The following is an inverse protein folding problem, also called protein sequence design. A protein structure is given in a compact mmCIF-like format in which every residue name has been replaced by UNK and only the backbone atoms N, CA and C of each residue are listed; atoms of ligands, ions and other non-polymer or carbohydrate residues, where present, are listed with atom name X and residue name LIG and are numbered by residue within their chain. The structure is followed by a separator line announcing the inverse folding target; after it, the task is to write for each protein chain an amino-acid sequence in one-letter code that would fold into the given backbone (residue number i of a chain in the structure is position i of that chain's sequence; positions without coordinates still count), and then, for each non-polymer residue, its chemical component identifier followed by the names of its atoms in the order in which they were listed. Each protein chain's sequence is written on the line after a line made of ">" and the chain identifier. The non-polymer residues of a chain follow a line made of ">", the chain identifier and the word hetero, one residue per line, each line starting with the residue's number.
data_IF_692991832789
#
_entry.id   IF_692991832789
#
_cell.length_a   1.000
_cell.length_b   1.000
_cell.length_c   1.000
_cell.angle_alpha   90.00
_cell.angle_beta   90.00
_cell.angle_gamma   90.00
#
_symmetry.space_group_name_H-M   'P 1'
#
loop_
_entity.id
_entity.type
_entity.pdbx_description
1 polymer ?
#
# COMPACT_ATOMS: atom_id res chain seq x y z
N UNK A 1 13.56 5.01 -28.88
CA UNK A 1 12.09 6.13 -28.34
C UNK A 1 11.87 5.74 -26.94
N UNK A 2 12.95 6.95 -26.29
CA UNK A 2 12.25 6.93 -24.50
C UNK A 2 10.77 7.15 -24.32
N UNK A 3 10.61 6.20 -23.77
CA UNK A 3 9.35 6.42 -23.06
C UNK A 3 9.36 6.99 -21.76
N UNK A 4 8.83 8.23 -21.95
CA UNK A 4 8.94 8.88 -20.48
C UNK A 4 8.25 8.27 -19.33
N UNK A 5 9.56 8.14 -18.31
CA UNK A 5 8.85 7.18 -17.33
C UNK A 5 7.93 8.11 -16.00
N UNK A 6 6.60 7.95 -16.68
CA UNK A 6 5.60 9.05 -16.12
C UNK A 6 5.15 8.19 -15.34
N UNK A 7 4.89 8.78 -13.96
CA UNK A 7 4.18 8.05 -12.72
C UNK A 7 2.92 9.04 -12.79
N UNK A 8 1.59 8.01 -12.84
CA UNK A 8 0.30 8.77 -12.69
C UNK A 8 -0.21 8.61 -10.75
N UNK A 9 -0.71 9.99 -10.18
CA UNK A 9 -0.99 9.45 -8.75
C UNK A 9 -2.53 9.87 -9.10
N UNK A 10 -3.14 9.13 -8.16
CA UNK A 10 -4.92 9.69 -8.07
C UNK A 10 -5.05 10.01 -7.11
N UNK A 11 -6.14 10.72 -6.27
CA UNK A 11 -7.23 10.21 -4.70
C UNK A 11 -8.52 10.47 -5.13
N UNK A 12 -8.74 9.23 -4.82
CA UNK A 12 -10.43 9.08 -5.60
C UNK A 12 -11.12 8.46 -3.82
N UNK A 13 -12.42 8.55 -3.80
CA UNK A 13 -13.59 8.74 -2.31
C UNK A 13 -14.39 7.53 -3.14
N UNK A 14 -14.34 6.64 -1.97
CA UNK A 14 -15.57 5.70 -2.28
C UNK A 14 -16.52 5.60 -1.36
N UNK A 15 -17.78 5.03 -1.52
CA UNK A 15 -18.87 5.52 -0.63
C UNK A 15 -18.84 4.31 0.59
N UNK A 16 -18.41 3.16 0.14
CA UNK A 16 -18.17 2.29 1.11
C UNK A 16 -16.70 2.17 1.72
N UNK A 17 -16.11 1.52 2.54
CA UNK A 17 -14.90 1.27 3.46
C UNK A 17 -14.14 0.10 2.65
N UNK A 18 -13.31 0.82 1.75
CA UNK A 18 -12.31 -0.89 1.29
C UNK A 18 -11.15 -0.95 1.43
N UNK A 19 -10.29 -2.32 1.29
CA UNK A 19 -9.35 -2.57 1.59
C UNK A 19 -8.53 -2.52 0.83
N UNK A 20 -6.43 -2.43 0.73
CA UNK A 20 -6.24 -2.53 -0.48
C UNK A 20 -5.50 -3.49 0.12
N UNK A 21 -4.66 -4.13 -0.99
CA UNK A 21 -3.51 -5.22 -1.11
C UNK A 21 -2.52 -5.06 0.13
N UNK A 22 -1.97 -3.74 0.75
CA UNK A 22 -1.42 -3.38 2.07
C UNK A 22 -2.26 -3.62 3.19
N UNK A 23 -3.53 -3.43 3.53
CA UNK A 23 -4.59 -3.27 4.40
C UNK A 23 -4.24 -4.26 5.65
N UNK A 24 -3.65 -5.73 5.09
CA UNK A 24 -3.95 -6.91 6.04
C UNK A 24 -2.18 -6.71 6.54
N UNK A 25 -1.51 -6.00 5.90
CA UNK A 25 0.06 -6.12 6.55
C UNK A 25 0.45 -4.93 7.13
N UNK A 26 -0.59 -4.08 7.32
CA UNK A 26 -0.47 -2.42 7.53
C UNK A 26 -0.98 -2.72 9.01
N UNK A 27 -2.55 -2.96 9.03
CA UNK A 27 -3.42 -2.80 9.83
C UNK A 27 -4.16 -3.77 10.59
N UNK A 28 -3.78 -3.81 12.02
CA UNK A 28 -3.57 -4.99 13.25
C UNK A 28 -5.39 -4.95 13.85
N UNK A 29 -6.52 -5.35 13.16
CA UNK A 29 -7.24 -5.69 13.72
C UNK A 29 -7.62 -5.59 15.35
N UNK A 30 -9.01 -4.94 15.94
CA UNK A 30 -8.65 -4.77 17.32
C UNK A 30 -9.45 -5.34 17.80
N UNK A 31 -10.76 -5.76 17.16
CA UNK A 31 -12.21 -6.16 17.86
C UNK A 31 -12.84 -6.77 17.03
N UNK A 32 -12.06 -8.15 16.76
CA UNK A 32 -12.48 -9.04 15.86
C UNK A 32 -11.62 -10.21 16.24
N UNK A 33 -12.31 -11.47 16.47
CA UNK A 33 -11.18 -12.51 16.52
C UNK A 33 -11.78 -13.49 15.56
N UNK A 34 -12.84 -13.22 14.43
CA UNK A 34 -13.18 -14.21 13.48
C UNK A 34 -12.19 -14.17 12.22
N UNK A 35 -12.45 -13.18 11.81
CA UNK A 35 -11.36 -12.81 10.57
C UNK A 35 -11.08 -11.03 10.76
N UNK A 36 -10.37 -10.36 9.71
CA UNK A 36 -9.59 -9.58 9.75
C UNK A 36 -10.64 -9.02 9.18
N UNK A 37 -11.02 -8.94 8.22
CA UNK A 37 -12.06 -8.21 7.57
C UNK A 37 -13.60 -7.61 7.87
N UNK A 38 -13.91 -8.82 8.96
CA UNK A 38 -14.86 -8.31 10.11
C UNK A 38 -14.78 -7.24 11.14
N UNK A 39 -13.30 -6.91 11.49
CA UNK A 39 -12.61 -5.48 12.57
C UNK A 39 -13.39 -4.09 11.76
N UNK A 40 -14.18 -3.29 12.94
CA UNK A 40 -14.39 -2.25 12.76
C UNK A 40 -13.43 -1.08 13.31
N UNK A 41 -12.35 -1.71 14.24
CA UNK A 41 -11.18 -0.93 14.79
C UNK A 41 -9.79 -1.55 14.49
N UNK A 42 -9.02 -0.66 13.57
CA UNK A 42 -7.69 -1.14 13.01
C UNK A 42 -6.60 -0.11 13.75
N UNK A 43 -5.46 -0.82 14.26
CA UNK A 43 -4.19 -0.43 14.38
C UNK A 43 -2.52 -0.58 13.68
N UNK A 44 -2.48 0.43 12.98
CA UNK A 44 -2.84 2.02 12.55
C UNK A 44 -4.56 1.76 11.98
N UNK A 45 -5.59 2.75 12.70
CA UNK A 45 -6.33 3.20 12.05
C UNK A 45 -6.84 3.50 10.21
N UNK A 46 -7.69 2.82 9.65
CA UNK A 46 -7.41 3.36 8.09
C UNK A 46 -8.28 4.74 8.21
N UNK A 47 -8.01 4.79 7.12
CA UNK A 47 -8.57 6.15 6.67
C UNK A 47 -10.28 6.80 6.66
N UNK A 48 -10.21 7.54 7.85
CA UNK A 48 -11.73 7.92 7.99
C UNK A 48 -12.41 8.28 6.79
N UNK A 49 -13.97 8.50 7.47
CA UNK A 49 -14.87 9.28 6.16
C UNK A 49 -14.11 10.56 5.76
N UNK A 50 -14.48 11.01 5.18
CA UNK A 50 -14.52 12.62 4.81
C UNK A 50 -16.31 12.74 4.26
N UNK A 51 -16.47 13.37 5.43
CA UNK A 51 -18.25 14.24 5.15
C UNK A 51 -18.28 14.56 3.87
N UNK A 52 -19.35 14.32 3.14
CA UNK A 52 -19.83 14.68 1.77
C UNK A 52 -18.77 14.36 1.05
N UNK A 53 -18.01 13.45 0.96
CA UNK A 53 -17.26 12.98 -0.20
C UNK A 53 -16.40 11.26 -0.47
N UNK A 54 -16.98 10.39 0.85
CA UNK A 54 -16.56 9.14 1.17
C UNK A 54 -14.81 8.87 1.80
N UNK A 55 -15.02 7.56 1.70
CA UNK A 55 -13.33 7.10 2.11
C UNK A 55 -12.46 7.58 1.11
N UNK A 56 -11.33 8.41 1.41
CA UNK A 56 -9.87 8.41 0.62
C UNK A 56 -9.48 6.74 0.23
N UNK A 57 -9.34 7.44 -1.19
CA UNK A 57 -8.59 5.89 -1.46
C UNK A 57 -7.25 6.56 -2.75
N UNK A 58 -5.86 6.12 -2.28
CA UNK A 58 -5.09 6.72 -3.41
C UNK A 58 -4.64 5.41 -4.24
N UNK A 59 -4.18 6.00 -5.39
CA UNK A 59 -3.66 5.31 -6.46
C UNK A 59 -2.31 5.62 -7.04
N UNK A 60 -0.96 4.93 -6.89
CA UNK A 60 -0.22 5.41 -8.16
C UNK A 60 -0.32 4.16 -9.27
N UNK A 61 -0.50 4.86 -10.34
CA UNK A 61 0.16 3.81 -11.55
C UNK A 61 1.49 4.39 -12.07
N UNK A 62 2.57 3.48 -12.34
CA UNK A 62 3.98 3.10 -12.97
C UNK A 62 4.10 2.03 -14.53
N UNK A 63 4.47 2.63 -14.58
CA UNK A 63 4.29 1.54 -16.41
C UNK A 63 3.03 0.71 -16.36
N UNK A 64 2.03 1.21 -16.29
CA UNK A 64 1.13 -0.04 -16.31
C UNK A 64 0.71 -0.77 -15.23
N UNK A 65 1.81 -0.66 -14.52
CA UNK A 65 1.49 -1.10 -12.63
C UNK A 65 0.60 -0.48 -12.23
N UNK A 66 -0.68 -0.76 -11.03
CA UNK A 66 -1.34 -0.25 -10.11
C UNK A 66 -0.66 -0.34 -8.92
N UNK A 67 -0.48 0.50 -8.16
CA UNK A 67 -0.49 0.29 -6.31
C UNK A 67 -2.08 0.82 -6.08
N UNK A 68 -2.49 0.73 -4.92
CA UNK A 68 -3.60 0.90 -4.38
C UNK A 68 -3.56 1.16 -2.75
N UNK A 69 -3.75 2.24 -2.59
CA UNK A 69 -3.88 2.20 -1.05
C UNK A 69 -5.00 3.08 -0.29
N UNK A 70 -5.62 2.48 0.55
CA UNK A 70 -6.80 3.35 1.79
C UNK A 70 -6.64 3.82 2.81
N UNK A 71 -5.29 4.15 2.81
CA UNK A 71 -4.46 4.73 4.37
C UNK A 71 -3.41 5.50 3.92
N UNK A 72 -3.01 6.41 4.71
CA UNK A 72 -1.54 7.14 4.44
C UNK A 72 -0.67 6.42 5.11
N UNK A 73 -0.36 5.49 5.97
CA UNK A 73 -0.45 4.48 6.82
C UNK A 73 0.68 3.53 6.06
N UNK A 74 -0.44 3.41 4.59
CA UNK A 74 -0.30 1.79 3.91
C UNK A 74 1.24 2.81 3.06
N UNK A 75 1.06 3.81 2.28
CA UNK A 75 2.04 4.57 1.62
C UNK A 75 3.43 4.56 2.61
N UNK A 76 3.18 4.92 3.36
CA UNK A 76 4.19 5.27 4.51
C UNK A 76 5.50 3.73 4.70
N UNK A 77 4.15 2.56 5.09
CA UNK A 77 4.41 1.45 4.75
C UNK A 77 5.59 1.00 3.19
N UNK A 78 4.77 1.15 2.04
CA UNK A 78 5.21 0.88 1.18
C UNK A 78 6.58 1.86 0.51
N UNK A 79 6.77 2.64 0.93
CA UNK A 79 7.64 4.01 0.64
C UNK A 79 8.77 2.92 1.64
N UNK A 80 8.95 2.77 2.93
CA UNK A 80 9.59 1.71 3.96
C UNK A 80 10.37 0.24 3.07
N UNK A 81 9.67 -0.41 2.31
CA UNK A 81 10.07 -1.63 2.33
C UNK A 81 10.74 -1.62 0.94
N UNK A 82 9.86 -0.33 -0.04
CA UNK A 82 10.55 -0.09 -1.08
C UNK A 82 12.13 0.79 -0.61
N UNK A 83 12.42 1.22 0.35
CA UNK A 83 13.66 1.87 0.64
C UNK A 83 14.65 0.86 0.47
N UNK A 84 14.54 -0.36 0.89
CA UNK A 84 15.87 -0.80 1.27
C UNK A 84 16.71 -1.25 0.41
N UNK A 85 17.83 -0.63 0.46
CA UNK A 85 18.81 -1.47 -0.88
C UNK A 85 18.98 -2.78 -0.76
N UNK A 86 18.54 -3.82 -0.26
CA UNK A 86 18.05 -4.96 -0.74
C UNK A 86 16.88 -5.33 -0.56
N UNK A 87 15.97 -5.53 -1.24
CA UNK A 87 14.32 -5.90 -1.10
C UNK A 87 14.34 -6.86 0.41
N UNK A 88 13.30 -6.51 1.19
CA UNK A 88 12.98 -7.66 2.89
C UNK A 88 12.34 -8.87 1.80
N UNK A 89 12.71 -9.79 2.35
CA UNK A 89 11.93 -10.66 1.77
C UNK A 89 10.85 -10.98 1.98
N UNK A 90 9.41 -11.11 1.58
CA UNK A 90 7.87 -11.76 1.81
C UNK A 90 7.94 -12.35 3.16
N UNK A 91 9.05 -13.29 3.10
CA UNK A 91 8.69 -14.24 4.02
C UNK A 91 9.24 -13.09 5.66
N UNK A 92 10.18 -12.86 5.42
CA UNK A 92 10.70 -11.75 6.85
C UNK A 92 9.53 -10.47 7.22
N UNK A 93 8.75 -9.81 5.98
CA UNK A 93 7.60 -8.98 6.07
C UNK A 93 6.61 -9.69 6.72
N UNK A 94 6.04 -11.11 6.65
CA UNK A 94 4.94 -11.53 7.32
C UNK A 94 5.34 -12.12 8.77
N UNK A 95 6.64 -12.45 8.60
CA UNK A 95 6.52 -12.48 10.12
C UNK A 95 6.61 -11.19 11.07
N UNK A 96 7.15 -10.11 10.80
CA UNK A 96 7.17 -8.91 11.35
C UNK A 96 5.82 -8.70 11.11
N UNK A 97 4.74 -8.79 10.42
CA UNK A 97 3.13 -8.63 10.39
C UNK A 97 2.50 -9.88 11.39
N UNK A 98 3.50 -10.72 12.31
CA UNK A 98 2.69 -11.55 12.92
C UNK A 98 2.00 -13.26 12.12
N UNK A 99 2.06 -13.20 10.49
CA UNK A 99 1.78 -13.74 9.57
C UNK A 99 2.29 -14.66 8.86
N UNK A 100 2.93 -15.19 9.99
CA UNK A 100 4.12 -16.38 9.06
C UNK A 100 3.38 -17.34 8.48
N UNK A 101 3.82 -17.81 7.24
CA UNK A 101 3.26 -18.72 6.27
C UNK A 101 2.21 -17.68 5.17
N UNK A 102 1.84 -16.87 5.13
CA UNK A 102 1.23 -15.92 4.07
C UNK A 102 1.90 -15.01 3.14
N UNK A 103 3.36 -15.60 2.76
CA UNK A 103 4.37 -15.11 2.31
C UNK A 103 4.03 -15.29 0.65
N UNK A 104 2.94 -16.02 0.13
CA UNK A 104 2.45 -16.32 -1.07
C UNK A 104 1.41 -15.35 -1.31
N UNK A 105 1.01 -14.71 -0.11
CA UNK A 105 -0.25 -13.50 -0.44
C UNK A 105 0.43 -12.13 -0.41
N UNK A 106 1.71 -11.91 0.38
CA UNK A 106 1.65 -10.61 0.35
C UNK A 106 2.18 -10.01 -0.45
N UNK A 107 1.62 -8.81 -0.94
CA UNK A 107 2.13 -7.21 -1.94
C UNK A 107 3.28 -7.47 -2.92
N UNK A 108 4.16 -7.38 -2.23
CA UNK A 108 5.43 -7.16 -2.91
C UNK A 108 6.01 -8.78 -3.52
N UNK A 109 5.02 -10.04 -3.34
CA UNK A 109 5.27 -11.16 -4.15
C UNK A 109 4.22 -11.23 -5.34
N UNK A 110 3.61 -10.54 -5.75
CA UNK A 110 2.37 -10.59 -6.45
C UNK A 110 3.02 -9.30 -7.35
N UNK A 111 3.60 -7.95 -6.97
CA UNK A 111 4.60 -7.28 -7.97
C UNK A 111 5.19 -7.58 -8.84
N UNK A 112 5.03 -6.82 -9.73
CA UNK A 112 6.02 -7.51 -11.34
C UNK A 112 7.46 -6.85 -11.11
N UNK A 113 8.19 -8.37 -11.90
CA UNK A 113 9.88 -8.37 -11.34
C UNK A 113 10.52 -6.85 -11.57
N UNK A 114 9.88 -6.49 -12.70
CA UNK A 114 10.63 -5.40 -13.79
C UNK A 114 10.64 -3.98 -12.84
N UNK A 115 9.40 -3.95 -12.26
CA UNK A 115 9.64 -2.64 -11.38
C UNK A 115 10.18 -2.47 -10.11
N UNK A 116 10.65 -3.76 -9.33
CA UNK A 116 11.50 -4.53 -8.53
C UNK A 116 13.20 -3.72 -8.25
N UNK A 117 13.15 -3.39 -9.61
CA UNK A 117 14.77 -2.73 -9.66
C UNK A 117 15.22 -1.62 -8.79
N UNK A 118 16.32 -1.17 -8.40
CA UNK A 118 16.71 0.33 -7.33
C UNK A 118 16.26 0.94 -8.21
N UNK A 119 16.20 1.80 -9.57
CA UNK A 119 16.05 3.14 -10.30
C UNK A 119 14.89 2.84 -10.17
N UNK A 120 14.00 1.92 -10.59
CA UNK A 120 12.54 2.13 -10.38
C UNK A 120 11.64 2.61 -9.61
N UNK A 121 12.31 1.71 -8.29
CA UNK A 121 11.87 1.61 -6.82
C UNK A 121 11.95 3.45 -6.35
N UNK A 122 13.70 3.90 -7.04
CA UNK A 122 13.69 5.24 -6.22
C UNK A 122 12.39 6.22 -6.91
N UNK A 123 11.87 5.80 -8.15
CA UNK A 123 10.78 6.51 -8.92
C UNK A 123 9.38 6.76 -8.35
N UNK A 124 9.79 5.16 -8.27
CA UNK A 124 7.73 4.98 -7.15
C UNK A 124 8.11 5.76 -5.65
N UNK A 125 8.85 5.40 -5.12
CA UNK A 125 9.47 6.28 -4.09
C UNK A 125 9.20 7.70 -3.76
N UNK A 126 9.61 8.44 -5.01
CA UNK A 126 9.65 10.03 -5.47
C UNK A 126 8.11 10.09 -5.73
N UNK A 127 7.12 9.22 -6.43
CA UNK A 127 6.00 9.34 -6.61
C UNK A 127 5.14 9.10 -5.43
N UNK A 128 5.39 8.10 -4.62
CA UNK A 128 4.49 7.87 -3.68
C UNK A 128 5.05 8.73 -2.48
N UNK A 129 5.65 9.57 -2.40
CA UNK A 129 6.15 10.86 -1.28
C UNK A 129 5.07 11.99 -1.94
N UNK A 130 4.77 12.15 -3.46
CA UNK A 130 3.86 13.51 -3.63
C UNK A 130 2.60 13.02 -3.12
N UNK A 131 2.42 11.89 -3.46
CA UNK A 131 0.82 11.24 -2.81
C UNK A 131 1.04 11.42 -1.65
N UNK A 132 1.73 11.02 -0.80
CA UNK A 132 1.66 11.15 0.77
C UNK A 132 1.39 12.57 0.97
N UNK A 133 1.90 13.35 0.63
CA UNK A 133 1.70 14.66 0.48
C UNK A 133 -0.14 15.63 0.42
N UNK A 134 -0.52 14.69 -0.67
CA UNK A 134 -1.68 14.91 -0.91
C UNK A 134 -2.60 14.11 -0.30
N UNK A 135 -2.29 13.14 0.47
CA UNK A 135 -3.36 12.30 1.16
C UNK A 135 -3.60 12.90 2.93
N UNK A 136 -2.76 14.38 2.95
CA UNK A 136 -2.77 14.98 4.62
C UNK A 136 -3.55 15.97 4.06
#
# INVERSE_FOLDING_TARGET
>A
MWQVRVSKITVEYSIDRVSSPLSFWVHKALDSDVSWSDSTKYLPSLAPLVLGKGYPTFGLEYRGHFLYFCSKEEIVHCIDVLSHKVLPSPKRLTEIAGHSGYKHLHWLTKWPGDIKAWKDRQLIIKSLNKLLVKAT
#
